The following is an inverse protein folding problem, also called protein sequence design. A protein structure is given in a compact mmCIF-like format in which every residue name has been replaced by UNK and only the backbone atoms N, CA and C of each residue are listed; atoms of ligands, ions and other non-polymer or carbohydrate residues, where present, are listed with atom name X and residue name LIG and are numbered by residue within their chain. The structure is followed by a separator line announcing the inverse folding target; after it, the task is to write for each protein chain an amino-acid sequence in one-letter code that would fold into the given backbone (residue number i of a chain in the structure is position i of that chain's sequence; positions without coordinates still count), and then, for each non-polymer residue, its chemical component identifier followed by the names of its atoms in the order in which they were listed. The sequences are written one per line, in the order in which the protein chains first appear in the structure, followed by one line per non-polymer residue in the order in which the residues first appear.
data_IF_101830259572
#
_entry.id   IF_101830259572
#
_cell.length_a   1.000
_cell.length_b   1.000
_cell.length_c   1.000
_cell.angle_alpha   90.00
_cell.angle_beta   90.00
_cell.angle_gamma   90.00
#
_symmetry.space_group_name_H-M   'P 1'
#
loop_
_entity.id
_entity.type
_entity.pdbx_description
1 polymer ?
#
# COMPACT_ATOMS: atom_id res chain seq x y z
N UNK A 1 -4.93 -1.91 -22.62
CA UNK A 1 -4.82 -3.15 -21.32
C UNK A 1 -4.46 -2.01 -20.12
N UNK A 2 -5.39 -2.35 -19.11
CA UNK A 2 -4.97 -1.25 -17.69
C UNK A 2 -3.91 -2.28 -17.36
N UNK A 3 -2.79 -1.73 -16.62
CA UNK A 3 -1.38 -2.18 -16.13
C UNK A 3 -2.06 -2.48 -14.59
N UNK A 4 -3.07 -2.18 -14.08
CA UNK A 4 -3.57 -2.34 -12.52
C UNK A 4 -4.38 -3.40 -12.26
N UNK A 5 -4.48 -3.93 -10.94
CA UNK A 5 -5.01 -5.12 -10.71
C UNK A 5 -6.21 -4.02 -9.61
N UNK A 6 -7.49 -4.67 -9.63
CA UNK A 6 -8.34 -4.11 -8.62
C UNK A 6 -8.25 -5.21 -7.89
N UNK A 7 -8.37 -4.95 -6.46
CA UNK A 7 -7.91 -5.64 -5.04
C UNK A 7 -9.37 -5.73 -4.22
N UNK A 8 -9.55 -6.72 -4.21
CA UNK A 8 -10.96 -7.21 -3.36
C UNK A 8 -10.62 -7.83 -2.34
N UNK A 9 -11.25 -8.12 -1.07
CA UNK A 9 -11.18 -9.01 -0.32
C UNK A 9 -10.96 -10.20 -0.78
N UNK A 10 -11.70 -10.86 -1.40
CA UNK A 10 -11.14 -12.14 -2.08
C UNK A 10 -9.63 -12.63 -3.01
N UNK A 11 -8.95 -11.24 -3.43
CA UNK A 11 -7.80 -11.71 -4.13
C UNK A 11 -6.72 -11.17 -3.56
N UNK A 12 -6.89 -10.13 -2.66
CA UNK A 12 -5.87 -9.44 -1.71
C UNK A 12 -4.96 -10.35 -1.39
N UNK A 13 -5.32 -11.08 -0.36
CA UNK A 13 -4.30 -12.02 0.70
C UNK A 13 -3.48 -12.85 -0.34
N UNK A 14 -3.78 -13.20 -1.58
CA UNK A 14 -3.20 -13.92 -2.62
C UNK A 14 -2.20 -13.04 -3.51
N UNK A 15 -2.59 -11.88 -3.92
CA UNK A 15 -2.12 -11.29 -4.62
C UNK A 15 -0.99 -10.76 -3.57
N UNK A 16 -1.33 -10.37 -3.00
CA UNK A 16 0.29 -9.58 -1.80
C UNK A 16 1.24 -11.03 -1.55
N UNK A 17 0.36 -12.21 -1.57
CA UNK A 17 1.28 -13.87 -1.16
C UNK A 17 2.18 -13.97 -2.51
N UNK A 18 1.46 -14.08 -3.42
CA UNK A 18 2.15 -14.18 -4.82
C UNK A 18 3.04 -13.27 -5.47
N UNK A 19 2.95 -12.06 -4.85
CA UNK A 19 3.97 -11.24 -5.47
C UNK A 19 4.51 -10.68 -4.16
N UNK A 20 5.90 -10.55 -4.11
CA UNK A 20 6.79 -9.70 -3.23
C UNK A 20 6.53 -8.05 -3.32
N UNK A 21 6.42 -7.51 -4.11
CA UNK A 21 6.17 -5.88 -4.08
C UNK A 21 4.26 -6.15 -4.88
N UNK A 22 3.94 -5.08 -4.06
CA UNK A 22 2.65 -4.46 -4.85
C UNK A 22 2.83 -2.90 -4.49
N UNK A 23 2.04 -1.91 -4.82
CA UNK A 23 1.85 -1.06 -4.34
C UNK A 23 0.42 -0.64 -4.56
N UNK A 24 -0.42 -0.35 -3.59
CA UNK A 24 -1.79 -0.08 -3.90
C UNK A 24 -2.38 1.17 -3.90
N UNK A 25 -3.40 1.84 -4.56
CA UNK A 25 -3.92 3.21 -4.51
C UNK A 25 -5.38 2.83 -4.00
N UNK A 26 -5.43 3.29 -2.80
CA UNK A 26 -6.78 3.20 -2.41
C UNK A 26 -7.54 4.86 -2.44
N UNK A 27 -9.07 4.70 -3.52
CA UNK A 27 -9.70 5.88 -3.79
C UNK A 27 -10.82 5.08 -3.71
N UNK A 28 -11.82 6.26 -4.22
CA UNK A 28 -12.94 6.65 -4.51
C UNK A 28 -13.51 6.97 -5.90
N UNK A 29 -14.50 6.67 -6.11
CA UNK A 29 -15.03 7.11 -7.59
C UNK A 29 -15.70 8.91 -7.13
N UNK A 30 -16.33 9.25 -6.23
CA UNK A 30 -16.37 10.68 -5.88
C UNK A 30 -14.82 11.67 -5.60
N UNK A 31 -13.92 10.95 -5.18
CA UNK A 31 -12.82 11.91 -4.71
C UNK A 31 -12.16 12.47 -6.00
N UNK A 32 -12.24 14.10 -6.28
CA UNK A 32 -11.44 14.46 -6.72
C UNK A 32 -10.35 14.61 -7.40
N UNK A 33 -8.90 14.10 -6.41
CA UNK A 33 -7.93 14.09 -6.13
C UNK A 33 -7.75 12.73 -6.92
N UNK A 34 -8.29 11.92 -6.22
CA UNK A 34 -7.84 10.22 -6.74
C UNK A 34 -7.93 9.74 -8.45
N UNK A 35 -8.99 11.07 -8.99
CA UNK A 35 -9.36 10.99 -10.50
C UNK A 35 -8.32 11.75 -11.25
N UNK A 36 -7.75 12.64 -10.45
CA UNK A 36 -6.51 13.64 -10.82
C UNK A 36 -5.26 12.76 -11.37
N UNK A 37 -5.11 11.67 -9.97
CA UNK A 37 -4.22 10.67 -9.45
C UNK A 37 -3.88 9.50 -10.64
N UNK A 38 -5.02 9.38 -10.74
CA UNK A 38 -4.90 7.74 -11.51
C UNK A 38 -4.59 7.96 -12.79
N UNK A 39 -3.82 8.23 -13.95
CA UNK A 39 -3.33 8.37 -14.91
C UNK A 39 -1.83 8.90 -14.41
N UNK A 40 -1.37 9.33 -13.44
CA UNK A 40 -0.11 8.86 -12.81
C UNK A 40 0.25 7.46 -12.76
N UNK A 41 -0.76 7.52 -11.78
CA UNK A 41 -0.73 5.90 -11.48
C UNK A 41 -0.75 4.63 -12.08
N UNK A 42 -1.48 4.57 -13.58
CA UNK A 42 -1.46 4.38 -14.77
C UNK A 42 -0.03 3.78 -15.42
N UNK A 43 0.48 5.11 -15.55
CA UNK A 43 1.70 5.54 -16.37
C UNK A 43 2.50 4.76 -15.81
N UNK A 44 2.84 5.12 -14.01
CA UNK A 44 3.86 4.14 -12.99
C UNK A 44 3.59 2.85 -13.47
N UNK A 45 2.88 1.97 -13.38
CA UNK A 45 2.20 0.66 -13.41
C UNK A 45 3.03 0.50 -15.18
N UNK A 46 2.68 1.24 -16.42
CA UNK A 46 3.29 0.73 -17.27
C UNK A 46 4.57 0.78 -17.31
N UNK A 47 5.47 1.75 -16.72
CA UNK A 47 6.89 1.88 -16.64
C UNK A 47 7.68 0.64 -15.27
N UNK A 48 6.67 -0.16 -14.85
CA UNK A 48 7.35 -0.83 -13.85
C UNK A 48 6.88 -2.02 -13.61
N UNK A 49 6.87 -2.72 -15.18
CA UNK A 49 6.16 -4.37 -15.22
C UNK A 49 6.45 -5.65 -13.89
N UNK A 50 7.51 -5.15 -13.52
CA UNK A 50 8.06 -6.17 -12.08
C UNK A 50 7.57 -5.97 -10.66
N UNK A 51 6.36 -5.17 -10.62
CA UNK A 51 5.71 -4.38 -9.38
C UNK A 51 4.12 -4.62 -10.30
N UNK A 52 3.70 -4.94 -8.84
CA UNK A 52 2.16 -5.14 -8.68
C UNK A 52 1.21 -3.56 -8.63
N UNK A 53 0.68 -3.29 -9.44
CA UNK A 53 -0.22 -2.11 -9.00
C UNK A 53 -1.34 -2.26 -8.64
N UNK A 54 -1.91 -2.38 -7.72
CA UNK A 54 -3.21 -2.60 -7.21
C UNK A 54 -4.27 -1.31 -6.85
N UNK A 55 -5.45 -1.87 -6.84
CA UNK A 55 -6.29 -0.24 -6.45
C UNK A 55 -7.43 -1.17 -5.56
N UNK A 56 -7.67 -0.83 -4.71
CA UNK A 56 -8.58 -0.60 -3.98
C UNK A 56 -9.40 0.57 -3.79
N UNK A 57 -10.90 -0.02 -4.39
CA UNK A 57 -12.67 0.86 -3.84
C UNK A 57 -12.63 1.21 -2.95
N UNK A 58 -12.47 1.70 -1.82
CA UNK A 58 -12.70 2.27 0.00
C UNK A 58 -14.51 1.94 0.19
N UNK A 59 -15.06 2.52 -0.93
CA UNK A 59 -16.31 1.97 -0.85
C UNK A 59 -17.23 0.97 -1.05
N UNK A 60 -16.44 0.46 -2.01
CA UNK A 60 -16.55 -1.23 -2.55
C UNK A 60 -15.77 -2.22 -1.56
N UNK A 61 -14.93 -2.20 -0.58
CA UNK A 61 -13.66 -3.07 -0.38
C UNK A 61 -14.18 -2.15 1.22
N UNK A 62 -15.57 -1.82 1.80
CA UNK A 62 -14.80 -0.99 3.17
C UNK A 62 -14.08 -1.58 4.31
N UNK A 63 -14.18 -3.26 4.45
CA UNK A 63 -13.33 -3.61 5.24
C UNK A 63 -12.13 -4.32 5.36
N UNK A 64 -11.45 -4.00 3.96
CA UNK A 64 -10.53 -3.84 3.54
C UNK A 64 -9.56 -2.63 3.90
N UNK A 65 -10.29 -1.78 3.79
CA UNK A 65 -9.93 -0.07 4.04
C UNK A 65 -9.88 -0.04 5.08
N UNK A 66 -10.57 -0.55 5.97
CA UNK A 66 -10.77 -0.71 7.56
C UNK A 66 -9.46 -1.51 8.25
N UNK A 67 -9.42 -2.90 7.85
CA UNK A 67 -7.91 -3.48 7.95
C UNK A 67 -6.96 -2.71 7.89
N UNK A 68 -6.78 -1.72 6.80
CA UNK A 68 -5.70 -0.76 6.59
C UNK A 68 -5.31 0.49 7.25
N UNK A 69 -6.21 0.56 8.04
CA UNK A 69 -6.65 1.73 8.46
C UNK A 69 -6.56 3.23 7.86
N UNK A 70 -7.37 2.88 6.53
CA UNK A 70 -7.30 3.65 5.67
C UNK A 70 -8.36 4.99 6.22
N UNK A 71 -8.03 6.18 6.73
CA UNK A 71 -8.51 7.47 7.29
C UNK A 71 -8.79 8.97 5.82
N UNK A 72 -8.68 8.65 4.91
CA UNK A 72 -8.33 9.25 3.79
C UNK A 72 -8.09 8.88 2.46
N UNK A 73 -8.20 9.62 1.86
CA UNK A 73 -7.93 8.98 0.02
C UNK A 73 -7.64 9.81 -0.87
N UNK A 74 -7.01 9.89 -2.00
CA UNK A 74 -6.06 9.08 -1.93
C UNK A 74 -5.26 8.53 -0.93
N UNK A 75 -5.00 7.05 -0.99
CA UNK A 75 -3.62 7.00 0.30
C UNK A 75 -2.92 5.54 -0.56
N UNK A 76 -1.76 5.96 -0.27
CA UNK A 76 -0.70 4.76 -1.16
C UNK A 76 0.10 3.97 -0.49
N UNK A 77 0.21 2.86 -0.10
CA UNK A 77 0.50 1.95 0.25
C UNK A 77 1.17 0.71 -0.43
N UNK A 78 2.58 0.40 -0.05
CA UNK A 78 3.69 -0.57 -0.63
C UNK A 78 3.83 -1.26 0.15
N UNK A 79 3.48 -2.57 0.01
CA UNK A 79 3.56 -3.80 0.69
C UNK A 79 5.21 -4.65 -0.23
N UNK A 80 5.81 -5.08 0.77
CA UNK A 80 6.88 -5.72 0.34
C UNK A 80 7.12 -7.23 0.80
N UNK A 81 7.22 -8.00 0.10
CA UNK A 81 7.45 -9.69 1.46
C UNK A 81 6.13 -9.77 2.14
N UNK A 82 4.82 -9.20 2.05
CA UNK A 82 3.68 -8.91 2.74
C UNK A 82 4.04 -8.09 4.29
N UNK A 83 4.83 -7.04 3.85
CA UNK A 83 5.00 -6.39 5.35
C UNK A 83 4.99 -4.82 4.66
N UNK A 84 3.88 -4.07 4.95
CA UNK A 84 3.82 -2.41 4.55
C UNK A 84 4.94 -1.99 4.84
N UNK A 85 5.60 -1.24 4.01
CA UNK A 85 7.47 -0.05 4.31
C UNK A 85 6.64 1.14 3.69
N UNK A 86 5.45 1.35 3.20
CA UNK A 86 5.33 2.22 2.80
C UNK A 86 4.03 2.50 3.36
N UNK A 87 3.27 4.00 3.78
CA UNK A 87 1.42 4.49 4.15
C UNK A 87 1.77 5.45 3.67
N UNK A 88 1.02 6.32 3.19
CA UNK A 88 1.02 7.96 3.13
C UNK A 88 -0.10 8.48 2.41
N UNK A 89 -0.93 8.88 3.16
CA UNK A 89 -2.13 9.63 2.22
C UNK A 89 -1.55 10.98 1.23
N UNK A 90 -2.85 11.24 0.79
CA UNK A 90 -2.97 11.90 -0.47
C UNK A 90 -2.01 11.57 -1.85
N UNK A 91 -2.04 11.69 -3.16
CA UNK A 91 -2.03 11.96 -4.30
C UNK A 91 -0.26 12.31 -4.42
N UNK A 92 0.66 11.41 -5.42
CA UNK A 92 2.02 12.09 -5.44
C UNK A 92 2.10 12.48 -6.97
N UNK A 93 2.96 13.64 -7.10
CA UNK A 93 3.64 13.75 -8.09
C UNK A 93 4.15 12.71 -8.88
N UNK A 94 4.56 12.45 -9.90
CA UNK A 94 4.84 11.45 -11.45
C UNK A 94 6.19 11.02 -10.71
N UNK A 95 7.14 11.75 -10.50
CA UNK A 95 8.45 12.25 -9.71
C UNK A 95 8.48 11.37 -8.37
N UNK A 96 7.59 12.14 -7.71
CA UNK A 96 7.70 11.33 -6.08
C UNK A 96 7.51 9.99 -6.03
N UNK A 97 6.47 9.39 -6.98
CA UNK A 97 6.10 8.02 -7.16
C UNK A 97 7.12 7.39 -7.24
N UNK A 98 7.69 7.85 -8.35
CA UNK A 98 9.25 7.23 -9.23
C UNK A 98 9.90 7.18 -7.66
N UNK A 99 10.22 7.92 -7.28
CA UNK A 99 11.04 8.30 -6.21
C UNK A 99 10.79 7.23 -5.12
N UNK A 100 9.21 7.01 -4.49
CA UNK A 100 9.20 6.27 -3.85
C UNK A 100 8.99 4.68 -3.84
N UNK A 101 8.82 4.82 -5.14
CA UNK A 101 9.09 3.20 -5.67
C UNK A 101 10.46 2.53 -5.57
N UNK A 102 11.34 3.85 -6.32
CA UNK A 102 12.81 3.43 -6.25
C UNK A 102 13.70 3.11 -5.21
N UNK A 103 13.00 4.05 -3.88
CA UNK A 103 13.56 4.11 -2.50
C UNK A 103 12.73 2.41 -1.86
N UNK A 104 11.62 2.01 -1.95
CA UNK A 104 11.03 1.00 -1.43
C UNK A 104 12.60 -0.32 -2.05
N UNK A 105 12.10 -0.54 -3.83
CA UNK A 105 13.21 -1.55 -4.47
C UNK A 105 14.49 -1.37 -3.35
N UNK A 106 15.13 -0.45 -2.86
CA UNK A 106 16.43 -0.41 -2.25
C UNK A 106 16.49 -0.78 -0.80
N UNK A 107 14.98 -1.03 -0.05
CA UNK A 107 14.95 -1.82 1.27
C UNK A 107 15.63 -2.67 1.25
N UNK A 108 16.21 -3.23 2.13
CA UNK A 108 16.73 -4.70 2.98
C UNK A 108 15.59 -4.85 3.92
N UNK A 109 14.91 -5.97 2.80
CA UNK A 109 13.94 -6.20 3.31
C UNK A 109 14.00 -7.33 4.87
N UNK A 110 15.31 -7.48 5.08
CA UNK A 110 16.02 -8.33 6.25
C UNK A 110 15.97 -7.52 7.13
N UNK A 111 16.56 -6.85 6.73
CA UNK A 111 16.60 -5.29 8.30
C UNK A 111 14.85 -4.42 8.48
N UNK A 112 14.21 -4.49 7.61
CA UNK A 112 12.76 -4.07 7.92
C UNK A 112 12.31 -5.74 8.34
N UNK A 113 12.31 -6.43 8.09
CA UNK A 113 11.66 -7.25 8.90
C UNK A 113 11.76 -7.67 10.24
N UNK A 114 13.59 -7.48 10.54
CA UNK A 114 13.67 -7.58 12.06
C UNK A 114 13.10 -5.96 12.89
N UNK A 115 13.27 -5.20 11.97
CA UNK A 115 12.55 -3.96 12.46
C UNK A 115 11.22 -4.15 13.08
N UNK A 116 10.30 -4.69 11.81
CA UNK A 116 8.81 -5.03 12.41
C UNK A 116 8.71 -5.62 13.59
N UNK A 117 9.41 -7.26 12.81
CA UNK A 117 9.28 -7.46 14.47
C UNK A 117 9.79 -7.48 15.94
N UNK A 118 10.90 -6.31 16.05
CA UNK A 118 11.19 -5.44 17.22
C UNK A 118 10.44 -4.40 17.38
N UNK A 119 9.26 -3.88 16.31
CA UNK A 119 8.02 -2.84 17.34
C UNK A 119 7.28 -4.03 17.48
N UNK A 120 6.87 -4.94 17.10
CA UNK A 120 5.46 -5.51 17.65
C UNK A 120 6.11 -6.32 18.83
N UNK A 121 6.95 -6.50 19.07
CA UNK A 121 7.27 -7.25 20.45
C UNK A 121 7.39 -6.57 21.01
N UNK A 122 7.90 -4.55 20.81
CA UNK A 122 7.61 -3.23 21.79
C UNK A 122 5.91 -2.93 21.98
N UNK A 123 5.00 -2.92 20.83
CA UNK A 123 3.85 -2.80 21.23
C UNK A 123 2.83 -3.68 22.05
N UNK A 124 3.38 -4.94 21.53
CA UNK A 124 2.80 -6.00 22.85
C UNK A 124 3.30 -5.67 24.06
N UNK A 125 4.32 -5.27 24.71
CA UNK A 125 5.43 -4.98 25.73
C UNK A 125 4.51 -3.88 26.26
N UNK A 126 3.92 -2.82 25.85
CA UNK A 126 3.15 -2.09 26.44
C UNK A 126 1.42 -1.91 26.66
N UNK A 127 1.11 -2.42 25.69
CA UNK A 127 -0.32 -3.11 26.07
C UNK A 127 -0.80 -3.84 27.41
N UNK A 128 0.39 -4.18 28.02
CA UNK A 128 0.23 -5.04 29.71
C UNK A 128 0.46 -3.42 30.59
N UNK A 129 0.98 -2.94 30.64
CA UNK A 129 1.04 -1.91 31.66
C UNK A 129 -0.13 -0.72 32.03
N UNK A 130 -0.85 -0.21 31.21
CA UNK A 130 -2.25 0.69 31.20
C UNK A 130 -3.40 -0.38 31.97
N UNK A 131 -3.09 -1.30 32.63
CA UNK A 131 -3.87 -1.99 33.41
C UNK A 131 -3.92 -2.13 35.39
N UNK A 132 -3.69 -1.05 35.51
CA UNK A 132 -3.83 -1.05 37.12
C UNK A 132 -4.32 0.52 37.90
#
# INVERSE_FOLDING_TARGET
MTSTVELTKENFDQTVTDNEFVLIDFWASWCGPCKQFAPVYEKAAEANPDLVFGKVDTEAQPELAQAFGIQSIPTLMIVRDQVAVFAQPGALPEEALTDVIGQARKLDMDEVRKAVADQQAQAEGQAGQDGQ
#
